data_IF_756094052358
#
_entry.id   IF_756094052358
#
_cell.length_a   1.000
_cell.length_b   1.000
_cell.length_c   1.000
_cell.angle_alpha   90.00
_cell.angle_beta   90.00
_cell.angle_gamma   90.00
#
_symmetry.space_group_name_H-M   'P 1'
#
loop_
_entity.id
_entity.type
_entity.pdbx_description
1 polymer ?
#
# COMPACT_ATOMS: atom_id res chain seq x y z
N UNK A 1 0.89 -13.98 7.74
CA UNK A 1 1.74 -13.43 8.80
C UNK A 1 1.89 -11.87 8.70
N UNK A 2 2.14 -11.00 9.79
CA UNK A 2 2.06 -9.54 9.42
C UNK A 2 3.01 -8.77 10.12
N UNK A 3 3.83 -8.31 9.01
CA UNK A 3 5.32 -7.59 10.12
C UNK A 3 5.83 -6.15 9.51
N UNK A 4 5.94 -5.20 10.30
CA UNK A 4 5.95 -3.86 10.26
C UNK A 4 7.38 -3.28 10.31
N UNK A 5 8.17 -2.64 9.48
CA UNK A 5 9.36 -2.30 8.85
C UNK A 5 9.79 -0.80 9.44
N UNK A 6 10.82 -0.30 9.94
CA UNK A 6 10.95 1.28 9.89
C UNK A 6 11.96 1.82 8.52
N UNK A 7 11.20 2.81 8.38
CA UNK A 7 12.19 3.77 7.29
C UNK A 7 13.55 4.11 7.64
N UNK A 8 13.76 4.34 6.90
CA UNK A 8 15.81 5.03 7.21
C UNK A 8 15.50 6.35 7.91
N UNK A 9 16.55 7.02 8.23
CA UNK A 9 16.27 8.42 9.00
C UNK A 9 16.19 9.04 7.96
N UNK A 10 16.29 9.48 6.59
CA UNK A 10 15.87 10.42 5.77
C UNK A 10 14.43 9.98 5.63
N UNK A 11 13.85 9.34 5.43
CA UNK A 11 12.46 9.07 5.26
C UNK A 11 11.86 8.89 6.26
N UNK A 12 12.26 8.74 7.59
CA UNK A 12 11.61 9.23 8.71
C UNK A 12 10.64 10.00 9.02
N UNK A 13 10.87 11.28 8.78
CA UNK A 13 9.66 12.25 8.84
C UNK A 13 8.44 12.11 8.11
N UNK A 14 8.45 11.59 7.00
CA UNK A 14 7.50 11.28 5.79
C UNK A 14 6.77 10.29 5.85
N UNK A 15 7.34 8.92 6.06
CA UNK A 15 6.64 7.79 6.41
C UNK A 15 6.88 6.84 7.99
N UNK A 16 5.73 6.62 8.34
CA UNK A 16 5.35 6.20 9.77
C UNK A 16 6.02 5.13 9.73
N UNK A 17 5.68 3.79 8.77
CA UNK A 17 6.21 2.66 8.94
C UNK A 17 6.20 1.82 7.09
N UNK A 18 6.98 1.24 6.95
CA UNK A 18 6.47 0.09 6.11
C UNK A 18 5.83 -1.41 6.74
N UNK A 19 4.48 -1.55 6.00
CA UNK A 19 4.13 -2.66 6.64
C UNK A 19 4.17 -4.33 5.47
N UNK A 20 3.86 -5.19 5.81
CA UNK A 20 3.93 -6.62 4.71
C UNK A 20 2.89 -7.71 5.65
N UNK A 21 1.89 -8.21 4.58
CA UNK A 21 0.84 -9.22 4.88
C UNK A 21 1.43 -10.32 3.97
N UNK A 22 1.39 -11.44 4.31
CA UNK A 22 2.32 -12.99 3.85
C UNK A 22 1.26 -13.83 4.12
N UNK A 23 0.90 -14.80 3.81
CA UNK A 23 0.18 -15.95 3.89
C UNK A 23 -0.81 -16.25 3.08
N UNK A 24 -1.18 -17.64 3.72
CA UNK A 24 -2.36 -18.56 2.93
C UNK A 24 -3.67 -18.18 4.03
N UNK A 25 -4.37 -17.83 3.47
CA UNK A 25 -6.03 -17.34 4.01
C UNK A 25 -6.50 -17.89 3.35
N UNK A 26 -8.15 -18.58 3.98
CA UNK A 26 -9.33 -19.31 3.78
C UNK A 26 -9.89 -18.27 2.98
N UNK A 27 -10.89 -18.56 1.53
CA UNK A 27 -11.23 -18.15 0.84
C UNK A 27 -12.68 -16.98 1.82
N UNK A 28 -12.99 -15.57 1.30
CA UNK A 28 -13.94 -15.32 1.79
C UNK A 28 -12.88 -14.47 3.27
N UNK A 29 -11.67 -14.35 3.62
CA UNK A 29 -11.52 -13.03 4.55
C UNK A 29 -11.37 -12.02 4.65
N UNK A 30 -11.77 -11.10 5.92
CA UNK A 30 -11.78 -9.65 5.61
C UNK A 30 -10.47 -9.20 6.36
N UNK A 31 -9.69 -8.41 6.10
CA UNK A 31 -8.81 -7.62 7.11
C UNK A 31 -9.72 -6.23 7.06
N UNK A 32 -9.34 -5.85 8.59
CA UNK A 32 -10.30 -4.59 8.27
C UNK A 32 -8.73 -3.92 8.69
N UNK A 33 -8.49 -2.51 7.90
CA UNK A 33 -7.97 -1.39 8.62
C UNK A 33 -8.29 -0.42 9.38
N UNK A 34 -7.97 0.00 10.25
CA UNK A 34 -8.54 0.82 11.02
C UNK A 34 -8.72 2.37 10.89
N UNK A 35 -9.39 3.33 11.42
CA UNK A 35 -8.80 4.91 10.78
C UNK A 35 -7.49 5.11 11.18
N UNK A 36 -7.11 5.94 10.35
CA UNK A 36 -6.40 7.02 11.07
C UNK A 36 -5.40 7.92 9.73
N UNK A 37 -4.86 8.89 10.04
CA UNK A 37 -4.65 10.23 9.73
C UNK A 37 -3.70 9.94 8.69
N UNK A 38 -3.21 8.49 8.18
CA UNK A 38 -2.44 8.32 7.23
C UNK A 38 -2.84 8.39 5.98
N UNK A 39 -2.44 7.83 4.78
CA UNK A 39 -1.94 7.58 3.84
C UNK A 39 -1.28 5.85 3.22
N UNK A 40 -2.03 5.04 3.23
CA UNK A 40 -1.08 4.20 2.51
C UNK A 40 -1.15 4.06 1.19
N UNK A 41 -0.01 3.41 0.44
CA UNK A 41 0.41 2.91 -0.94
C UNK A 41 0.43 1.45 -0.59
N UNK A 42 -0.34 0.64 -1.59
CA UNK A 42 0.06 -0.78 -1.34
C UNK A 42 0.11 -1.06 -2.38
N UNK A 43 1.12 -2.36 -2.89
CA UNK A 43 1.43 -2.91 -3.83
C UNK A 43 1.06 -4.46 -3.32
N UNK A 44 0.40 -4.96 -4.59
CA UNK A 44 -0.30 -6.23 -4.81
C UNK A 44 1.30 -7.06 -5.39
N UNK A 45 1.63 -8.07 -4.27
CA UNK A 45 3.12 -9.23 -4.81
C UNK A 45 2.75 -10.24 -4.78
N UNK A 46 1.64 -10.80 -4.61
CA UNK A 46 0.98 -11.98 -4.76
C UNK A 46 -0.09 -12.23 -5.85
N UNK A 47 -1.00 -13.39 -5.27
CA UNK A 47 -2.32 -13.85 -5.76
C UNK A 47 -3.35 -12.63 -5.31
N UNK A 48 -4.51 -12.30 -6.06
CA UNK A 48 -5.39 -11.09 -6.05
C UNK A 48 -5.84 -11.30 -4.97
N UNK A 49 -6.02 -9.97 -4.36
CA UNK A 49 -6.27 -9.57 -3.13
C UNK A 49 -7.99 -8.87 -4.17
N UNK A 50 -9.18 -9.38 -3.55
CA UNK A 50 -10.43 -8.95 -4.65
C UNK A 50 -11.15 -7.39 -4.58
N UNK A 51 -11.10 -7.56 -3.36
CA UNK A 51 -11.40 -5.86 -3.69
C UNK A 51 -11.49 -5.47 -1.85
N UNK A 52 -11.24 -3.76 -2.48
CA UNK A 52 -10.59 -2.54 -1.49
C UNK A 52 -12.39 -2.01 -0.92
N UNK A 53 -12.78 -1.98 0.03
CA UNK A 53 -14.44 -1.95 0.72
C UNK A 53 -15.21 -2.38 -0.41
N UNK A 54 -15.17 -3.80 -0.96
CA UNK A 54 -15.93 -3.40 -1.78
C UNK A 54 -16.13 -3.08 -2.60
N UNK A 55 -15.57 -2.23 -3.48
CA UNK A 55 -16.13 -1.15 -4.50
C UNK A 55 -14.80 -1.31 -5.98
N UNK A 56 -13.60 -1.10 -4.64
CA UNK A 56 -12.28 -1.51 -5.82
C UNK A 56 -11.59 -2.90 -6.15
N UNK A 57 -11.51 -3.58 -7.44
CA UNK A 57 -10.85 -4.86 -7.21
C UNK A 57 -9.35 -4.59 -7.38
N UNK A 58 -8.51 -5.30 -6.53
CA UNK A 58 -7.36 -5.23 -6.91
C UNK A 58 -6.65 -6.27 -7.29
N UNK A 59 -5.66 -5.66 -8.54
CA UNK A 59 -5.15 -7.41 -9.19
C UNK A 59 -3.49 -6.86 -8.41
N UNK A 60 -3.36 -8.40 -9.18
CA UNK A 60 -1.88 -8.67 -8.93
C UNK A 60 -0.96 -8.20 -9.51
N UNK A 61 0.46 -7.61 -8.80
CA UNK A 61 1.14 -6.88 -9.58
C UNK A 61 1.36 -5.30 -9.76
N UNK A 62 0.33 -5.36 -8.85
CA UNK A 62 -0.39 -3.36 -8.99
C UNK A 62 -0.27 -2.59 -7.78
N UNK A 63 -0.30 -1.25 -7.96
CA UNK A 63 -0.30 -0.27 -6.68
C UNK A 63 -1.70 -0.01 -6.52
N UNK A 64 -1.97 0.70 -5.42
CA UNK A 64 -3.32 1.25 -5.28
C UNK A 64 -2.70 2.27 -3.78
N UNK A 65 -3.50 3.03 -4.03
CA UNK A 65 -3.90 4.72 -2.92
C UNK A 65 -4.87 4.34 -1.93
N UNK A 66 -4.65 4.31 -0.82
CA UNK A 66 -5.54 5.10 0.11
C UNK A 66 -5.28 5.82 0.91
N UNK A 67 -5.70 6.84 0.82
CA UNK A 67 -5.81 8.15 1.73
C UNK A 67 -6.31 8.27 2.66
N UNK A 68 -5.71 9.63 3.57
CA UNK A 68 -6.40 8.95 5.09
C UNK A 68 -7.91 8.97 5.13
N UNK A 69 -8.17 8.14 5.92
CA UNK A 69 -9.74 7.43 6.39
C UNK A 69 -10.35 8.01 7.44
N UNK A 70 -11.41 7.88 7.71
CA UNK A 70 -12.25 9.08 9.00
C UNK A 70 -13.11 7.18 9.11
N UNK A 71 -13.22 6.44 8.57
CA UNK A 71 -14.11 4.62 8.85
C UNK A 71 -13.11 3.61 7.97
N UNK A 72 -13.25 2.83 8.99
CA UNK A 72 -12.75 1.17 8.44
C UNK A 72 -12.81 1.21 7.19
N UNK A 73 -11.09 0.66 6.91
CA UNK A 73 -10.69 0.06 5.03
C UNK A 73 -10.78 -0.96 4.96
N UNK A 74 -12.00 -1.92 4.42
CA UNK A 74 -11.60 -3.19 4.33
C UNK A 74 -11.27 -4.07 2.91
N UNK A 75 -10.23 -4.58 3.64
CA UNK A 75 -9.46 -5.90 2.55
C UNK A 75 -10.34 -7.18 2.49
N UNK A 76 -10.90 -7.37 1.13
CA UNK A 76 -11.37 -8.70 1.07
C UNK A 76 -10.67 -9.87 0.54
N UNK A 77 -10.13 -10.66 0.68
CA UNK A 77 -9.55 -11.83 0.05
C UNK A 77 -10.05 -13.65 -0.45
N UNK A 78 -10.03 -13.63 -1.54
CA UNK A 78 -10.62 -14.94 -2.05
C UNK A 78 -9.79 -15.48 -2.95
N UNK A 79 -8.44 -15.21 -2.31
CA UNK A 79 -7.36 -15.87 -2.88
C UNK A 79 -6.57 -16.80 -1.64
N UNK A 80 -5.80 -17.99 -1.60
CA UNK A 80 -5.36 -18.41 -0.45
C UNK A 80 -4.18 -18.20 -0.60
N UNK A 81 -3.70 -17.50 -1.44
CA UNK A 81 -2.30 -16.77 -1.18
C UNK A 81 -2.12 -15.39 -1.20
N UNK A 82 -2.08 -14.89 0.15
CA UNK A 82 -1.75 -13.29 -0.08
C UNK A 82 -0.62 -13.09 0.20
N UNK A 83 0.18 -11.76 -0.47
CA UNK A 83 1.42 -11.11 -0.32
C UNK A 83 0.89 -9.67 -0.68
N UNK A 84 0.92 -8.66 0.48
CA UNK A 84 0.87 -7.54 0.27
C UNK A 84 1.97 -6.53 0.71
N UNK A 85 2.50 -5.49 0.33
CA UNK A 85 3.58 -4.44 0.62
C UNK A 85 2.92 -3.29 0.79
N UNK A 86 2.70 -2.55 2.17
CA UNK A 86 2.35 -1.22 1.92
C UNK A 86 3.29 0.15 2.63
N UNK A 87 3.26 1.01 2.14
CA UNK A 87 3.84 2.21 2.63
C UNK A 87 3.15 3.12 3.37
N UNK A 88 2.98 3.48 4.59
CA UNK A 88 2.60 4.24 5.28
C UNK A 88 2.73 5.63 5.65
N UNK A 89 2.54 6.44 5.13
CA UNK A 89 3.10 7.93 4.88
C UNK A 89 2.25 8.55 6.08
N UNK A 90 3.27 9.44 6.68
CA UNK A 90 2.94 9.94 8.14
C UNK A 90 2.02 11.38 7.80
N UNK A 91 0.90 11.47 8.51
CA UNK A 91 0.25 12.76 8.44
C UNK A 91 0.96 14.18 7.70
N UNK A 92 0.01 14.42 6.22
CA UNK A 92 0.92 15.14 5.64
C UNK A 92 2.26 14.80 5.25
N UNK A 93 2.78 13.26 5.00
CA UNK A 93 4.16 13.10 4.59
C UNK A 93 4.02 13.14 3.21
N UNK A 94 2.90 12.58 2.79
CA UNK A 94 2.60 12.11 0.84
C UNK A 94 2.61 13.49 0.42
N UNK A 95 2.50 14.77 1.01
CA UNK A 95 2.53 15.70 0.12
C UNK A 95 4.08 16.50 -0.28
N UNK A 96 5.00 15.62 0.15
CA UNK A 96 6.44 15.64 -0.36
C UNK A 96 6.53 15.18 -1.18
N UNK A 97 5.78 13.88 -1.51
CA UNK A 97 5.69 12.89 -3.08
C UNK A 97 5.24 13.39 -4.25
N UNK A 98 4.00 14.04 -3.80
CA UNK A 98 2.93 14.38 -4.65
C UNK A 98 2.23 15.55 -4.42
N UNK A 99 1.85 16.10 -5.79
CA UNK A 99 1.99 17.86 -6.08
C UNK A 99 -0.04 17.73 -6.16
N UNK A 100 -0.57 17.15 -4.89
CA UNK A 100 -1.74 17.06 -5.01
C UNK A 100 -2.35 17.20 -3.36
N UNK A 101 -3.34 18.15 -3.52
CA UNK A 101 -4.04 18.51 -1.93
C UNK A 101 -4.47 17.72 -1.42
N UNK A 102 -4.18 17.29 0.00
CA UNK A 102 -4.53 16.19 0.80
C UNK A 102 -5.83 16.15 1.05
N UNK A 103 -6.42 17.10 1.32
CA UNK A 103 -7.93 17.23 1.64
C UNK A 103 -8.85 15.99 0.53
N UNK A 104 -8.24 16.62 -0.64
CA UNK A 104 -9.31 16.17 -2.13
C UNK A 104 -8.76 14.44 -1.83
N UNK A 105 -8.08 13.85 -1.25
CA UNK A 105 -7.40 12.66 -0.76
C UNK A 105 -8.08 11.83 0.21
N UNK A 106 -8.88 12.95 0.79
CA UNK A 106 -9.31 12.18 2.11
C UNK A 106 -10.65 11.21 1.80
N UNK A 107 -11.14 9.74 2.58
CA UNK A 107 -11.44 9.05 2.04
C UNK A 107 -11.56 8.23 0.67
N UNK A 108 -10.61 8.34 -0.15
CA UNK A 108 -10.05 8.19 -1.34
C UNK A 108 -9.69 7.04 -1.68
N UNK A 109 -9.93 6.12 -2.51
CA UNK A 109 -9.43 4.44 -3.03
C UNK A 109 -9.34 4.95 -5.02
N UNK A 110 -7.75 4.85 -4.77
CA UNK A 110 -7.46 4.68 -6.09
C UNK A 110 -6.03 4.25 -6.30
N UNK A 111 -6.20 3.66 -7.78
CA UNK A 111 -5.37 3.11 -8.65
C UNK A 111 -4.04 3.90 -8.99
N UNK A 112 -2.93 4.10 -8.80
CA UNK A 112 -2.05 4.89 -8.20
C UNK A 112 -1.44 5.22 -10.13
N UNK A 113 -2.29 4.71 -11.02
CA UNK A 113 -1.77 4.93 -12.56
C UNK A 113 -3.24 6.29 -12.31
N UNK A 114 -3.85 6.30 -11.68
CA UNK A 114 -4.71 7.76 -11.24
C UNK A 114 -4.22 8.55 -10.73
N UNK A 115 -3.36 8.83 -10.18
CA UNK A 115 -2.20 9.86 -9.43
C UNK A 115 -0.95 10.38 -9.98
N UNK A 116 -0.42 11.28 -10.29
CA UNK A 116 0.75 11.97 -10.26
C UNK A 116 1.76 11.38 -9.10
N UNK A 117 2.22 10.07 -9.20
CA UNK A 117 3.27 9.49 -8.01
C UNK A 117 4.55 9.61 -8.68
N UNK A 118 5.30 9.16 -7.24
CA UNK A 118 6.80 8.71 -7.69
C UNK A 118 6.78 7.44 -8.50
N UNK A 119 6.07 6.20 -7.68
CA UNK A 119 5.70 5.43 -8.12
C UNK A 119 5.19 4.88 -9.70
N UNK A 120 5.95 4.75 -10.78
CA UNK A 120 5.68 4.25 -12.26
C UNK A 120 4.38 3.06 -12.19
N UNK A 121 3.44 3.03 -13.04
CA UNK A 121 3.11 1.69 -13.61
C UNK A 121 3.13 0.18 -13.19
N UNK A 122 4.90 0.07 -13.73
CA UNK A 122 5.53 -1.19 -13.38
C UNK A 122 5.77 -1.25 -12.35
N UNK A 123 6.04 -0.35 -11.49
CA UNK A 123 6.83 -0.61 -9.73
C UNK A 123 6.64 -1.74 -9.40
N UNK A 124 5.05 -1.74 -9.43
CA UNK A 124 4.68 -3.25 -7.92
C UNK A 124 4.93 -4.75 -8.55
N UNK A 125 5.27 -4.30 -10.23
CA UNK A 125 6.22 -5.48 -10.97
C UNK A 125 7.30 -5.77 -10.99
N UNK A 126 8.24 -4.49 -10.56
CA UNK A 126 9.33 -4.75 -10.27
C UNK A 126 9.80 -5.08 -8.94
N UNK A 127 9.08 -4.87 -8.02
CA UNK A 127 9.06 -5.10 -6.68
C UNK A 127 8.72 -6.47 -6.93
N UNK A 128 7.66 -7.37 -7.54
CA UNK A 128 7.15 -9.17 -7.42
C UNK A 128 8.98 -9.62 -7.69
N UNK A 129 9.92 -9.08 -8.48
CA UNK A 129 11.01 -9.96 -8.77
C UNK A 129 12.21 -9.87 -8.00
N UNK A 130 11.89 -8.93 -6.77
CA UNK A 130 12.84 -8.90 -5.88
C UNK A 130 12.72 -10.03 -5.22
N UNK A 131 13.97 -10.48 -4.37
CA UNK A 131 14.13 -11.67 -3.52
C UNK A 131 13.64 -11.76 -2.52
N UNK A 132 13.65 -10.62 -1.78
CA UNK A 132 13.29 -10.47 -0.41
C UNK A 132 12.54 -9.57 0.08
N UNK A 133 11.75 -9.21 1.12
CA UNK A 133 11.79 -7.70 1.39
C UNK A 133 12.47 -6.74 1.68
N UNK A 134 14.07 -7.54 2.27
CA UNK A 134 14.85 -6.17 2.03
C UNK A 134 14.92 -5.29 1.37
N UNK A 135 15.38 -6.32 -0.07
CA UNK A 135 15.51 -6.11 -1.34
C UNK A 135 14.37 -4.88 -2.10
N UNK A 136 13.14 -5.26 -1.51
CA UNK A 136 11.67 -4.66 -1.96
C UNK A 136 11.87 -3.20 -1.24
N UNK A 137 11.98 -3.19 0.03
CA UNK A 137 11.83 -1.61 1.02
C UNK A 137 13.19 -0.85 0.46
N UNK A 138 14.39 -1.48 0.08
CA UNK A 138 15.40 -0.90 -0.44
C UNK A 138 15.19 -0.21 -2.12
N UNK A 139 14.64 -1.21 -2.51
CA UNK A 139 13.85 -0.05 -4.20
C UNK A 139 13.17 0.99 -3.63
N UNK A 140 12.17 0.45 -2.73
CA UNK A 140 11.41 1.41 -2.37
C UNK A 140 11.61 2.50 -2.13
N UNK A 141 12.42 3.08 -0.77
CA UNK A 141 13.54 3.87 -0.16
C UNK A 141 14.37 4.39 -1.54
N UNK A 142 14.73 4.11 -2.60
CA UNK A 142 15.85 4.41 -3.73
C UNK A 142 15.13 5.39 -4.20
N UNK A 143 13.39 5.04 -4.52
CA UNK A 143 12.52 5.62 -5.31
C UNK A 143 12.02 7.08 -4.67
N UNK A 144 11.99 7.19 -3.45
CA UNK A 144 11.85 8.34 -2.29
C UNK A 144 12.79 8.82 -2.23
#
# INVERSE_FOLDING_TARGET
MYKEYQPCNLLSPYIDRYWEYEGKTECGIKFHIPPHGCADIIFTLGNVVDYLDQSMPMRSHCSYFVGPMNTYTELVAHTENIHILGVRFRPCGLSQFIELPLNELVNKKLCTSDLPTIFEHSFAEMLCEKVDTKQRLDAIEERL
#
